data_IF_262087347079
#
_entry.id   IF_262087347079
#
_cell.length_a   1.000
_cell.length_b   1.000
_cell.length_c   1.000
_cell.angle_alpha   90.00
_cell.angle_beta   90.00
_cell.angle_gamma   90.00
#
_symmetry.space_group_name_H-M   'P 1'
#
loop_
_entity.id
_entity.type
_entity.pdbx_description
1 polymer ?
#
# COMPACT_ATOMS: atom_id res chain seq x y z
N UNK A 1 -10.48 -14.11 43.36
CA UNK A 1 -10.58 -12.71 42.71
C UNK A 1 -11.15 -13.01 41.39
N UNK A 2 -12.88 -13.07 41.60
CA UNK A 2 -13.27 -12.02 41.33
C UNK A 2 -13.45 -10.57 40.75
N UNK A 3 -13.80 -10.69 39.41
CA UNK A 3 -15.36 -10.51 39.35
C UNK A 3 -15.65 -10.75 37.66
N UNK A 4 -16.43 -11.19 37.60
CA UNK A 4 -17.47 -11.42 36.52
C UNK A 4 -18.50 -12.37 36.39
N UNK A 5 -19.79 -12.44 36.96
CA UNK A 5 -20.72 -12.85 37.17
C UNK A 5 -22.53 -11.37 37.31
N UNK A 6 -23.02 -12.04 36.36
CA UNK A 6 -24.55 -11.73 36.73
C UNK A 6 -24.94 -9.73 35.98
N UNK A 7 -25.24 -10.57 34.54
CA UNK A 7 -26.84 -10.20 35.03
C UNK A 7 -27.74 -11.03 33.58
N UNK A 8 -28.04 -12.34 34.48
CA UNK A 8 -29.39 -12.98 33.77
C UNK A 8 -30.91 -12.45 34.54
N UNK A 9 -31.77 -12.39 34.10
CA UNK A 9 -32.95 -12.03 34.99
C UNK A 9 -34.22 -11.54 34.22
N UNK A 10 -35.52 -11.83 33.55
CA UNK A 10 -35.93 -12.93 33.21
C UNK A 10 -37.14 -12.80 32.43
N UNK A 11 -37.21 -13.69 31.74
CA UNK A 11 -38.95 -13.78 30.87
C UNK A 11 -40.06 -13.83 32.40
N UNK A 12 -41.11 -12.68 31.75
CA UNK A 12 -42.26 -13.39 32.05
C UNK A 12 -43.99 -13.03 30.91
N UNK A 13 -43.94 -13.70 30.75
CA UNK A 13 -45.34 -13.95 29.87
C UNK A 13 -46.77 -13.74 30.68
N UNK A 14 -47.74 -12.77 30.10
CA UNK A 14 -48.87 -13.11 29.85
C UNK A 14 -49.83 -12.23 29.22
N UNK A 15 -50.96 -12.83 28.47
CA UNK A 15 -51.75 -12.85 28.08
C UNK A 15 -52.21 -11.28 27.25
N UNK A 16 -53.14 -12.23 25.89
CA UNK A 16 -53.81 -11.22 24.84
C UNK A 16 -54.84 -9.88 25.39
N UNK A 17 -54.33 -8.38 25.16
CA UNK A 17 -56.14 -8.23 24.69
C UNK A 17 -56.05 -7.35 23.55
N UNK A 18 -57.50 -7.60 23.02
CA UNK A 18 -58.00 -6.82 21.39
C UNK A 18 -58.67 -5.59 21.65
N UNK A 19 -58.02 -4.46 20.99
CA UNK A 19 -59.47 -3.68 21.42
C UNK A 19 -58.80 -2.24 20.25
N UNK A 20 -58.61 -2.29 19.52
CA UNK A 20 -59.32 -0.46 18.61
C UNK A 20 -59.01 0.58 19.20
N UNK A 21 -57.93 1.39 18.27
CA UNK A 21 -58.54 3.02 18.16
C UNK A 21 -57.53 4.01 18.66
N UNK A 22 -57.69 5.05 17.58
CA UNK A 22 -56.82 6.20 17.78
C UNK A 22 -55.27 6.82 17.56
N UNK A 23 -54.74 7.32 16.62
CA UNK A 23 -54.81 8.66 17.04
C UNK A 23 -53.86 8.95 18.18
N UNK A 24 -52.24 9.04 18.21
CA UNK A 24 -51.69 9.14 18.41
C UNK A 24 -49.80 9.73 18.40
N UNK A 25 -49.87 11.28 18.75
CA UNK A 25 -48.79 11.24 17.82
C UNK A 25 -47.16 11.10 18.62
N UNK A 26 -45.95 10.38 17.61
CA UNK A 26 -44.76 9.68 18.23
C UNK A 26 -44.31 11.02 18.82
N UNK A 27 -44.06 10.90 20.27
CA UNK A 27 -43.15 11.51 21.21
C UNK A 27 -41.80 10.81 20.94
N UNK A 28 -41.54 12.05 19.92
CA UNK A 28 -39.80 12.45 19.05
C UNK A 28 -38.79 11.59 20.62
N UNK A 29 -38.40 11.00 21.10
CA UNK A 29 -37.74 10.47 22.09
C UNK A 29 -36.76 11.80 22.35
N UNK A 30 -36.64 12.19 23.41
CA UNK A 30 -35.80 13.23 24.15
C UNK A 30 -34.39 12.83 23.53
N UNK A 31 -33.86 13.35 22.41
CA UNK A 31 -32.19 13.32 21.85
C UNK A 31 -31.28 13.28 22.69
N UNK A 32 -30.84 12.22 23.81
CA UNK A 32 -30.10 12.23 24.37
C UNK A 32 -29.12 12.94 24.28
N UNK A 33 -28.08 13.71 24.39
CA UNK A 33 -27.47 14.91 23.90
C UNK A 33 -26.15 14.59 22.82
N UNK A 34 -26.53 13.55 22.46
CA UNK A 34 -24.78 13.16 21.90
C UNK A 34 -24.97 13.91 20.59
N UNK A 35 -23.81 13.44 19.89
CA UNK A 35 -23.32 14.31 18.94
C UNK A 35 -24.38 14.00 17.32
N UNK A 36 -24.65 15.04 16.98
CA UNK A 36 -25.66 15.13 15.47
C UNK A 36 -25.09 13.72 14.63
N UNK A 37 -23.91 13.17 14.47
CA UNK A 37 -23.57 12.61 13.51
C UNK A 37 -22.85 11.72 14.67
N UNK A 38 -22.98 10.23 14.31
CA UNK A 38 -21.83 9.17 14.69
C UNK A 38 -21.50 7.94 13.41
N UNK A 39 -19.91 7.88 13.81
CA UNK A 39 -19.62 7.30 12.45
C UNK A 39 -18.22 7.17 12.89
N UNK A 40 -17.22 6.37 11.91
CA UNK A 40 -16.05 5.66 12.35
C UNK A 40 -15.25 6.06 10.45
N UNK A 41 -13.93 6.63 11.08
CA UNK A 41 -12.92 5.91 9.70
C UNK A 41 -12.39 5.31 9.84
N UNK A 42 -13.08 3.35 9.10
CA UNK A 42 -12.35 2.26 9.29
C UNK A 42 -11.29 2.47 8.45
N UNK A 43 -10.50 3.02 7.45
CA UNK A 43 -9.68 2.62 6.20
C UNK A 43 -9.20 4.01 5.95
N UNK A 44 -8.38 4.36 5.59
CA UNK A 44 -7.65 5.44 5.03
C UNK A 44 -6.14 5.21 4.24
N UNK A 45 -6.91 4.49 2.46
CA UNK A 45 -5.67 4.53 1.52
C UNK A 45 -5.19 5.84 1.10
N UNK A 46 -4.45 5.64 -0.24
CA UNK A 46 -3.51 6.55 -0.42
C UNK A 46 -4.75 7.05 -1.80
N UNK A 47 -5.70 6.54 -2.33
CA UNK A 47 -6.93 6.39 -3.11
C UNK A 47 -7.66 6.41 -2.87
N UNK A 48 -8.39 6.26 -1.55
CA UNK A 48 -9.37 5.61 -1.06
C UNK A 48 -9.69 5.54 0.02
N UNK A 49 -10.73 6.44 0.83
CA UNK A 49 -11.32 6.40 2.25
C UNK A 49 -12.87 5.39 2.69
N UNK A 50 -12.48 4.60 3.53
CA UNK A 50 -13.92 3.83 3.60
C UNK A 50 -14.12 3.94 5.22
N UNK A 51 -15.50 3.85 5.46
CA UNK A 51 -15.97 3.77 6.99
C UNK A 51 -17.67 3.89 6.88
N UNK A 52 -18.01 4.47 7.81
CA UNK A 52 -19.59 4.38 8.12
C UNK A 52 -19.84 5.76 8.88
N UNK A 53 -20.66 6.42 8.35
CA UNK A 53 -21.02 7.45 9.08
C UNK A 53 -23.16 7.73 8.79
N UNK A 54 -23.73 8.27 10.27
CA UNK A 54 -24.97 8.19 10.45
C UNK A 54 -25.45 9.64 10.47
N UNK A 55 -26.30 10.37 10.41
CA UNK A 55 -27.50 11.66 11.10
C UNK A 55 -28.24 11.00 12.10
N UNK A 56 -28.08 11.68 12.91
CA UNK A 56 -29.18 11.03 14.14
C UNK A 56 -30.40 11.97 14.10
N UNK A 57 -30.52 13.11 13.35
CA UNK A 57 -31.19 14.55 13.25
C UNK A 57 -32.41 13.91 11.64
N UNK A 58 -31.62 12.60 11.12
CA UNK A 58 -32.10 12.30 9.79
C UNK A 58 -31.76 13.32 8.29
N UNK A 59 -30.81 14.11 8.45
CA UNK A 59 -30.21 14.89 7.92
C UNK A 59 -29.07 14.61 7.14
N UNK A 60 -29.11 14.60 5.81
CA UNK A 60 -28.14 13.66 4.48
C UNK A 60 -27.00 13.90 4.97
N UNK A 61 -26.08 12.80 5.16
CA UNK A 61 -24.69 12.96 5.61
C UNK A 61 -23.64 13.61 4.45
N UNK A 62 -23.05 14.82 4.15
CA UNK A 62 -21.81 15.58 3.62
C UNK A 62 -20.93 14.78 4.42
N UNK A 63 -20.17 14.27 3.30
CA UNK A 63 -18.52 13.72 3.76
C UNK A 63 -17.13 14.99 3.30
N UNK A 64 -16.81 15.20 3.92
CA UNK A 64 -15.29 16.53 3.78
C UNK A 64 -14.05 15.74 4.19
N UNK A 65 -13.23 16.02 3.58
CA UNK A 65 -11.69 15.46 3.95
C UNK A 65 -10.93 17.02 4.47
N UNK A 66 -10.59 16.87 5.97
CA UNK A 66 -10.01 18.05 6.08
C UNK A 66 -8.76 18.23 6.46
N UNK A 67 -7.67 19.11 5.86
CA UNK A 67 -6.14 19.07 5.49
C UNK A 67 -5.56 20.34 5.74
N UNK A 68 -4.89 20.12 7.36
CA UNK A 68 -4.72 21.29 7.29
C UNK A 68 -5.48 22.51 7.84
N UNK A 69 -6.94 21.94 8.55
CA UNK A 69 -8.01 23.13 8.85
C UNK A 69 -8.65 23.48 7.25
N UNK A 70 -8.41 23.28 6.18
CA UNK A 70 -9.18 23.36 5.09
C UNK A 70 -9.99 21.88 4.92
N UNK A 71 -11.23 22.55 4.52
CA UNK A 71 -12.30 21.16 4.27
C UNK A 71 -12.52 20.99 2.67
N UNK A 72 -12.13 19.89 2.17
CA UNK A 72 -12.42 19.81 0.67
C UNK A 72 -13.24 18.79 0.63
N UNK A 73 -14.61 18.53 -0.31
CA UNK A 73 -15.90 17.70 0.09
C UNK A 73 -15.18 16.53 -0.85
N UNK A 74 -15.72 15.85 -0.24
CA UNK A 74 -15.86 13.91 -0.77
C UNK A 74 -16.96 13.75 -1.30
N UNK A 75 -16.82 13.10 -2.59
CA UNK A 75 -17.64 12.37 -3.40
C UNK A 75 -17.60 10.94 -2.57
N UNK A 76 -18.88 10.22 -1.78
CA UNK A 76 -19.31 9.17 -1.84
C UNK A 76 -20.14 8.11 -2.17
N UNK A 77 -19.46 7.03 -2.46
CA UNK A 77 -20.49 5.95 -2.75
C UNK A 77 -21.09 5.41 -1.66
N UNK A 78 -22.34 5.41 -1.25
CA UNK A 78 -22.75 4.74 -0.31
C UNK A 78 -23.03 3.08 -0.49
N UNK A 79 -22.84 2.39 0.94
CA UNK A 79 -23.16 1.47 0.64
C UNK A 79 -23.99 0.58 2.17
N UNK A 80 -24.48 -0.48 2.15
CA UNK A 80 -25.05 -1.28 2.93
C UNK A 80 -24.10 -1.56 4.11
N UNK A 81 -24.44 -1.62 5.20
CA UNK A 81 -23.98 -2.27 6.64
C UNK A 81 -25.19 -3.06 7.27
N UNK A 82 -25.10 -3.95 7.61
CA UNK A 82 -26.11 -4.67 8.08
C UNK A 82 -25.69 -4.70 9.58
N UNK A 83 -24.42 -4.55 9.81
CA UNK A 83 -24.55 -4.26 11.28
C UNK A 83 -24.35 -3.12 11.71
N UNK A 84 -24.30 -2.14 11.26
CA UNK A 84 -24.81 -0.78 11.63
C UNK A 84 -26.15 -0.73 11.86
N UNK A 85 -26.44 -1.37 11.12
CA UNK A 85 -28.04 -1.25 10.83
C UNK A 85 -28.54 -2.09 12.59
N UNK A 86 -28.01 -3.22 12.44
CA UNK A 86 -28.45 -3.97 13.61
C UNK A 86 -28.33 -3.42 15.03
N UNK A 87 -27.11 -2.02 15.16
CA UNK A 87 -26.54 -1.47 16.36
C UNK A 87 -27.68 0.19 16.59
N UNK A 88 -27.51 0.44 15.20
CA UNK A 88 -28.66 1.92 15.80
C UNK A 88 -29.89 1.77 14.62
N UNK A 89 -30.19 0.79 14.37
CA UNK A 89 -31.67 0.99 13.61
C UNK A 89 -31.98 0.21 11.83
N UNK A 90 -32.97 0.56 11.63
CA UNK A 90 -32.91 -0.59 9.82
C UNK A 90 -32.69 0.94 9.21
N UNK A 91 -32.96 1.99 9.40
CA UNK A 91 -32.89 3.34 8.81
C UNK A 91 -31.47 3.49 8.73
N UNK A 92 -30.94 3.26 8.82
CA UNK A 92 -29.25 3.34 8.87
C UNK A 92 -28.01 2.30 7.92
N UNK A 93 -29.40 1.43 7.29
CA UNK A 93 -28.80 0.20 6.52
C UNK A 93 -27.84 0.73 5.47
N UNK A 94 -28.30 1.99 4.72
CA UNK A 94 -26.89 2.39 3.89
C UNK A 94 -26.27 3.40 4.87
N UNK A 95 -25.66 3.31 5.20
CA UNK A 95 -24.53 4.17 6.24
C UNK A 95 -22.80 4.24 5.91
N UNK A 96 -22.58 2.69 5.19
CA UNK A 96 -21.25 2.78 4.82
C UNK A 96 -21.13 3.89 3.67
N UNK A 97 -19.60 4.09 3.42
CA UNK A 97 -19.01 5.08 2.68
C UNK A 97 -17.84 4.45 1.91
N UNK A 98 -17.70 4.70 0.81
CA UNK A 98 -16.25 4.99 -0.07
C UNK A 98 -16.06 5.92 -0.77
N UNK A 99 -15.12 6.95 -0.47
CA UNK A 99 -14.56 7.69 -1.10
C UNK A 99 -13.57 7.69 -2.30
N UNK A 100 -13.66 8.06 -3.48
CA UNK A 100 -12.06 7.70 -4.30
C UNK A 100 -11.35 9.42 -3.66
N UNK A 101 -10.29 8.91 -4.11
CA UNK A 101 -9.10 10.46 -3.94
C UNK A 101 -8.83 10.37 -5.60
N UNK A 102 -8.90 11.15 -6.16
CA UNK A 102 -8.50 11.68 -7.29
C UNK A 102 -7.03 12.40 -7.25
N UNK A 103 -6.00 11.87 -7.85
CA UNK A 103 -4.45 12.25 -8.09
C UNK A 103 -4.07 13.40 -6.86
N UNK A 104 -5.03 14.45 -7.35
CA UNK A 104 -4.17 15.80 -6.44
C UNK A 104 -4.99 15.92 -5.37
N UNK A 105 -6.07 15.22 -4.89
CA UNK A 105 -6.35 14.83 -2.94
C UNK A 105 -5.26 13.95 -2.62
N UNK A 106 -5.17 12.79 -3.17
CA UNK A 106 -4.33 11.99 -2.65
C UNK A 106 -2.94 12.35 -2.78
N UNK A 107 -2.09 13.70 -3.59
CA UNK A 107 -1.12 14.30 -3.41
C UNK A 107 -1.14 15.40 -2.39
N UNK A 108 -2.17 16.25 -1.98
CA UNK A 108 -2.41 16.86 -0.94
C UNK A 108 -2.58 16.00 0.46
N UNK A 109 -2.90 14.87 0.85
CA UNK A 109 -3.17 13.89 1.74
C UNK A 109 -1.51 13.57 2.49
N UNK A 110 -0.69 12.97 1.33
CA UNK A 110 0.75 12.78 1.43
C UNK A 110 1.30 14.01 2.26
N UNK A 111 1.17 14.91 1.50
CA UNK A 111 2.20 15.92 1.18
C UNK A 111 1.88 16.73 2.92
N UNK A 112 0.22 16.56 3.19
CA UNK A 112 -0.30 16.90 4.40
C UNK A 112 0.80 16.23 5.90
N UNK A 113 0.42 14.93 5.72
CA UNK A 113 1.17 13.90 6.56
C UNK A 113 3.00 13.95 6.28
N UNK A 114 3.32 14.02 5.56
CA UNK A 114 5.03 14.27 5.51
C UNK A 114 5.27 15.68 5.85
N UNK A 115 4.20 16.50 6.26
CA UNK A 115 4.64 18.08 7.06
C UNK A 115 3.96 18.01 8.10
N UNK A 116 3.61 17.07 8.74
CA UNK A 116 3.05 16.46 9.66
C UNK A 116 2.14 17.54 10.29
N UNK A 117 0.85 17.80 9.20
CA UNK A 117 -0.27 18.85 9.46
C UNK A 117 -1.46 17.43 9.41
N UNK A 118 -2.34 17.87 10.32
CA UNK A 118 -3.87 16.91 10.37
C UNK A 118 -4.06 17.06 9.69
N UNK A 119 -4.54 15.34 9.30
CA UNK A 119 -5.54 15.05 7.79
C UNK A 119 -6.67 14.27 8.65
N UNK A 120 -7.95 14.85 8.58
CA UNK A 120 -9.25 14.57 9.40
C UNK A 120 -10.34 14.35 7.91
N UNK A 121 -11.34 13.11 8.33
CA UNK A 121 -12.71 12.99 7.64
C UNK A 121 -13.47 13.35 8.49
N UNK A 122 -14.64 14.24 8.10
CA UNK A 122 -15.60 15.18 8.69
C UNK A 122 -16.87 14.56 8.11
N UNK A 123 -17.50 14.31 8.83
CA UNK A 123 -19.33 13.97 8.36
C UNK A 123 -20.28 15.41 9.29
N UNK A 124 -20.81 16.09 8.35
CA UNK A 124 -21.31 17.29 8.49
C UNK A 124 -20.92 17.98 9.41
N UNK A 125 -19.09 18.32 9.28
CA UNK A 125 -18.20 19.20 9.90
C UNK A 125 -18.00 18.67 10.85
N UNK A 126 -18.62 17.56 11.53
CA UNK A 126 -18.14 16.66 12.99
C UNK A 126 -16.70 15.44 12.51
N UNK A 127 -15.52 15.82 12.92
CA UNK A 127 -14.63 14.52 12.84
C UNK A 127 -14.50 13.44 13.27
N UNK A 128 -14.71 12.80 12.27
CA UNK A 128 -15.04 11.05 12.56
C UNK A 128 -13.69 10.25 13.26
N UNK A 129 -13.85 9.71 14.51
CA UNK A 129 -12.57 8.86 14.77
C UNK A 129 -12.20 8.04 14.07
N UNK A 130 -10.88 7.83 13.58
CA UNK A 130 -10.54 6.43 13.14
C UNK A 130 -10.64 5.67 13.99
N UNK A 131 -11.17 3.98 13.08
CA UNK A 131 -11.25 2.78 14.05
C UNK A 131 -9.56 2.53 13.93
N UNK A 132 -8.93 2.40 12.94
CA UNK A 132 -7.76 2.13 12.45
C UNK A 132 -6.26 2.64 12.81
N UNK A 133 -5.09 2.07 13.07
CA UNK A 133 -4.14 2.76 12.80
C UNK A 133 -4.13 3.51 11.39
N UNK A 134 -4.15 4.85 11.36
CA UNK A 134 -3.70 5.52 10.36
C UNK A 134 -2.70 4.77 9.84
N UNK A 135 -2.70 4.87 8.59
CA UNK A 135 -1.89 4.39 7.98
C UNK A 135 -0.13 4.68 8.31
N UNK A 136 0.75 4.21 8.83
CA UNK A 136 1.83 5.56 9.31
C UNK A 136 2.34 6.55 8.00
N UNK A 137 2.33 8.04 8.63
CA UNK A 137 2.87 8.24 7.11
C UNK A 137 4.13 7.98 5.88
N UNK A 138 4.57 6.63 6.26
CA UNK A 138 5.36 5.66 5.95
C UNK A 138 5.08 4.31 4.96
N UNK A 139 3.99 4.61 5.52
CA UNK A 139 3.24 3.42 4.28
C UNK A 139 2.18 4.64 3.08
N UNK A 140 1.43 5.36 3.45
CA UNK A 140 0.91 6.34 2.29
C UNK A 140 2.14 7.34 2.03
N UNK A 141 3.45 7.16 1.90
CA UNK A 141 5.03 7.19 0.98
C UNK A 141 4.69 6.77 -0.03
N UNK A 142 4.69 5.35 -0.08
CA UNK A 142 5.28 4.04 -0.62
C UNK A 142 4.86 4.17 -1.80
N UNK A 143 4.46 4.90 -2.53
CA UNK A 143 3.98 4.73 -3.80
C UNK A 143 3.61 6.02 -4.76
N UNK A 144 3.80 6.40 -5.18
CA UNK A 144 3.25 7.85 -6.70
C UNK A 144 1.99 7.20 -7.11
N UNK A 145 0.64 7.66 -6.85
CA UNK A 145 -0.34 7.12 -7.59
C UNK A 145 -0.74 7.36 -9.25
N UNK A 146 -0.43 6.02 -9.93
CA UNK A 146 -0.54 6.34 -11.74
C UNK A 146 -1.77 5.90 -12.12
N UNK A 147 -2.70 5.38 -11.51
CA UNK A 147 -4.02 5.31 -12.15
C UNK A 147 -4.53 4.94 -13.35
N UNK A 148 -3.49 4.36 -14.25
CA UNK A 148 -3.17 3.92 -15.54
C UNK A 148 -4.40 3.07 -15.73
N UNK A 149 -5.53 3.50 -16.53
CA UNK A 149 -6.59 2.34 -16.93
C UNK A 149 -6.22 2.06 -17.94
N UNK A 150 -6.25 0.48 -18.21
CA UNK A 150 -6.61 0.19 -19.80
C UNK A 150 -7.55 -0.84 -19.86
N UNK A 151 -8.32 -0.94 -21.10
CA UNK A 151 -9.28 -1.52 -21.51
C UNK A 151 -9.42 -1.83 -22.78
N UNK A 152 -9.04 -2.93 -22.66
CA UNK A 152 -9.68 -3.51 -24.01
C UNK A 152 -10.44 -4.45 -24.54
N UNK A 153 -10.67 -5.23 -26.01
CA UNK A 153 -11.58 -6.41 -25.64
C UNK A 153 -10.88 -7.55 -25.36
N UNK A 154 -9.62 -7.33 -24.63
CA UNK A 154 -9.32 -8.80 -24.33
C UNK A 154 -8.37 -8.37 -22.96
N UNK A 155 -8.15 -7.58 -22.75
CA UNK A 155 -7.51 -7.01 -21.64
C UNK A 155 -8.25 -5.68 -20.75
N UNK A 156 -8.34 -6.14 -19.36
CA UNK A 156 -8.41 -5.07 -18.25
C UNK A 156 -7.75 -4.79 -17.25
N UNK A 157 -7.12 -3.65 -17.41
CA UNK A 157 -5.62 -3.90 -16.18
C UNK A 157 -5.81 -2.42 -15.31
N UNK A 158 -5.42 -2.09 -14.88
CA UNK A 158 -4.93 -0.65 -13.75
C UNK A 158 -3.65 -0.49 -13.14
N UNK A 159 -3.00 0.24 -13.72
CA UNK A 159 -1.28 0.14 -13.00
C UNK A 159 -1.92 0.78 -11.92
N UNK A 160 -2.03 0.77 -10.18
CA UNK A 160 -2.48 1.66 -9.52
C UNK A 160 -1.56 2.60 -8.99
N UNK A 161 -0.02 2.10 -8.48
CA UNK A 161 1.27 3.17 -7.77
C UNK A 161 2.24 2.05 -8.85
N UNK A 162 3.42 3.36 -8.33
CA UNK A 162 4.77 3.07 -8.54
C UNK A 162 5.43 3.69 -7.30
N UNK A 163 6.56 3.30 -6.54
CA UNK A 163 7.35 3.50 -5.73
C UNK A 163 8.87 2.51 -5.49
N UNK A 164 9.31 3.38 -4.49
CA UNK A 164 10.04 2.71 -3.88
C UNK A 164 10.67 1.05 -4.55
N UNK A 165 11.02 1.59 -5.88
CA UNK A 165 11.35 0.15 -6.84
C UNK A 165 10.74 -0.99 -7.06
N UNK A 166 9.16 -0.61 -6.66
CA UNK A 166 7.64 -1.92 -6.97
C UNK A 166 7.00 -0.74 -8.08
N UNK A 167 6.52 -1.91 -8.68
CA UNK A 167 5.01 -1.11 -9.69
C UNK A 167 3.59 -2.05 -9.11
N UNK A 168 2.63 -1.60 -8.75
CA UNK A 168 1.58 -2.34 -8.37
C UNK A 168 -0.02 -1.92 -8.98
N UNK A 169 -0.72 -3.25 -9.48
CA UNK A 169 -1.94 -3.14 -9.93
C UNK A 169 -2.57 -4.37 -10.01
N UNK A 170 -3.63 -4.58 -10.84
CA UNK A 170 -3.76 -5.40 -11.27
C UNK A 170 -4.86 -5.72 -12.86
N UNK A 171 -4.29 -6.76 -13.14
CA UNK A 171 -4.69 -7.50 -14.97
C UNK A 171 -5.38 -8.57 -15.05
N UNK A 172 -6.21 -8.33 -15.83
CA UNK A 172 -7.34 -10.13 -16.37
C UNK A 172 -7.54 -9.96 -17.38
N UNK A 173 -6.86 -10.99 -18.34
CA UNK A 173 -7.26 -11.75 -19.68
C UNK A 173 -8.98 -12.13 -19.50
N UNK A 174 -9.50 -12.02 -20.38
CA UNK A 174 -10.86 -12.58 -20.95
C UNK A 174 -10.73 -13.93 -21.07
N UNK A 175 -9.73 -14.31 -21.85
CA UNK A 175 -9.53 -15.72 -22.22
C UNK A 175 -8.63 -16.41 -21.06
N UNK A 176 -9.20 -17.20 -19.72
CA UNK A 176 -8.35 -17.52 -19.25
C UNK A 176 -6.92 -17.95 -18.96
N UNK A 177 -6.37 -17.55 -20.29
CA UNK A 177 -4.68 -18.24 -20.24
C UNK A 177 -4.20 -17.62 -19.12
N UNK A 178 -3.34 -18.38 -18.51
CA UNK A 178 -2.37 -18.06 -17.47
C UNK A 178 -1.14 -17.00 -18.11
N UNK A 179 -1.29 -15.97 -18.11
CA UNK A 179 -0.01 -14.54 -18.82
C UNK A 179 0.51 -14.75 -17.33
N UNK A 180 2.78 -14.20 -18.10
CA UNK A 180 2.95 -13.88 -16.99
C UNK A 180 3.10 -12.51 -16.95
N UNK A 181 3.75 -11.75 -15.87
CA UNK A 181 4.53 -10.27 -16.46
C UNK A 181 5.94 -10.34 -16.76
N UNK A 182 6.42 -9.21 -17.73
CA UNK A 182 7.34 -9.26 -18.07
C UNK A 182 7.79 -7.58 -17.76
N UNK A 183 9.43 -7.04 -17.53
CA UNK A 183 9.55 -6.40 -17.68
C UNK A 183 10.10 -5.97 -18.91
N UNK A 184 10.01 -4.24 -19.34
CA UNK A 184 10.86 -4.15 -20.57
C UNK A 184 11.52 -2.35 -19.91
N UNK A 185 13.11 -2.49 -20.64
CA UNK A 185 13.64 -1.50 -20.45
C UNK A 185 14.02 -0.56 -21.11
N UNK A 186 14.31 0.38 -21.89
CA UNK A 186 15.19 1.21 -22.70
C UNK A 186 14.61 -0.37 -24.00
N UNK A 187 13.47 -0.77 -24.20
CA UNK A 187 13.40 -1.89 -25.39
C UNK A 187 14.18 -3.40 -24.91
N UNK A 188 14.80 -3.28 -23.92
CA UNK A 188 15.57 -4.95 -23.41
C UNK A 188 14.63 -5.48 -22.13
N UNK A 189 14.19 -6.71 -22.56
CA UNK A 189 13.69 -7.64 -21.51
C UNK A 189 14.43 -7.63 -20.16
N UNK A 190 13.75 -7.93 -19.36
CA UNK A 190 14.80 -7.86 -18.07
C UNK A 190 13.78 -8.94 -17.28
N UNK A 191 14.77 -9.79 -16.59
CA UNK A 191 14.06 -10.79 -15.69
C UNK A 191 13.68 -9.93 -14.14
N UNK A 192 12.14 -10.37 -13.73
CA UNK A 192 11.65 -9.75 -12.83
C UNK A 192 11.21 -10.53 -11.73
N UNK A 193 10.66 -10.33 -10.83
CA UNK A 193 9.71 -11.01 -9.70
C UNK A 193 8.77 -10.25 -9.70
N UNK A 194 7.47 -10.69 -10.46
CA UNK A 194 6.11 -9.94 -9.98
C UNK A 194 5.64 -11.55 -9.20
N UNK A 195 4.50 -10.61 -7.99
CA UNK A 195 3.76 -11.36 -7.03
C UNK A 195 2.51 -11.04 -7.41
N UNK A 196 1.60 -12.47 -7.65
CA UNK A 196 0.09 -12.15 -7.77
C UNK A 196 -0.28 -12.74 -6.68
N UNK A 197 -1.46 -11.58 -6.30
CA UNK A 197 -2.01 -11.51 -5.13
C UNK A 197 -3.82 -11.69 -5.57
N UNK A 198 -4.55 -11.77 -4.35
CA UNK A 198 -6.11 -11.90 -3.98
C UNK A 198 -6.39 -10.51 -4.41
N UNK A 199 -7.35 -10.09 -5.07
CA UNK A 199 -7.72 -8.96 -5.12
C UNK A 199 -9.67 -9.38 -5.20
N UNK A 200 -10.59 -9.75 -4.56
CA UNK A 200 -11.36 -9.86 -4.61
C UNK A 200 -12.51 -8.75 -4.60
N UNK A 201 -11.82 -7.40 -4.91
CA UNK A 201 -12.54 -6.09 -5.65
C UNK A 201 -12.66 -6.02 -6.43
N UNK A 202 -11.57 -6.01 -7.39
CA UNK A 202 -11.38 -6.80 -8.54
C UNK A 202 -12.09 -7.80 -9.18
N UNK A 203 -12.25 -8.82 -8.32
CA UNK A 203 -13.21 -9.87 -8.84
C UNK A 203 -15.03 -9.65 -8.79
N UNK A 204 -14.75 -8.80 -7.84
CA UNK A 204 -16.54 -8.93 -7.45
C UNK A 204 -16.96 -7.74 -8.91
N UNK A 205 -16.11 -6.28 -8.86
CA UNK A 205 -16.69 -5.47 -9.35
C UNK A 205 -16.31 -5.81 -11.37
N UNK A 206 -15.70 -6.44 -11.68
CA UNK A 206 -15.85 -7.42 -12.94
C UNK A 206 -17.04 -8.63 -13.20
N UNK A 207 -17.19 -9.01 -11.89
CA UNK A 207 -18.07 -10.55 -12.13
C UNK A 207 -17.26 -11.52 -12.11
N UNK A 208 -16.13 -11.40 -11.93
CA UNK A 208 -15.57 -13.13 -12.87
C UNK A 208 -14.82 -13.89 -11.36
N UNK A 209 -14.62 -14.91 -11.35
CA UNK A 209 -14.11 -15.92 -9.98
C UNK A 209 -12.50 -15.90 -10.05
N UNK A 210 -12.19 -15.23 -10.44
CA UNK A 210 -10.25 -15.28 -10.71
C UNK A 210 -9.70 -14.39 -9.55
N UNK A 211 -9.73 -14.79 -8.33
CA UNK A 211 -8.85 -13.82 -7.48
C UNK A 211 -8.03 -13.15 -7.53
N UNK A 212 -6.95 -13.70 -8.20
CA UNK A 212 -5.44 -13.91 -8.47
C UNK A 212 -5.28 -12.43 -9.27
N UNK A 213 -5.48 -11.52 -9.21
CA UNK A 213 -5.65 -10.19 -10.44
C UNK A 213 -5.16 -9.29 -10.06
N UNK A 214 -4.48 -9.12 -9.14
CA UNK A 214 -3.64 -8.08 -7.99
C UNK A 214 -1.87 -8.63 -8.34
N UNK A 215 -1.26 -7.64 -8.73
CA UNK A 215 -0.19 -8.28 -9.19
C UNK A 215 1.03 -7.15 -8.48
N UNK A 216 2.21 -7.38 -8.07
CA UNK A 216 3.49 -6.51 -7.45
C UNK A 216 4.78 -7.00 -7.94
N UNK A 217 5.34 -5.92 -8.95
CA UNK A 217 6.72 -6.24 -9.90
C UNK A 217 7.59 -5.18 -9.17
N UNK A 218 8.65 -6.05 -8.75
CA UNK A 218 9.66 -5.85 -8.28
C UNK A 218 10.67 -5.02 -9.61
N UNK A 219 11.33 -3.92 -9.42
CA UNK A 219 12.25 -3.10 -10.43
C UNK A 219 13.39 -3.71 -10.06
N UNK A 220 14.39 -4.37 -10.75
CA UNK A 220 15.67 -5.11 -10.57
C UNK A 220 16.54 -3.86 -10.61
N UNK A 221 17.71 -3.67 -9.64
CA UNK A 221 18.40 -2.79 -9.87
C UNK A 221 19.38 -3.14 -11.30
N UNK A 222 19.73 -4.07 -11.56
CA UNK A 222 20.38 -4.56 -12.57
C UNK A 222 19.62 -3.86 -14.33
N UNK A 223 18.94 -3.23 -14.01
CA UNK A 223 17.88 -2.23 -15.05
C UNK A 223 18.48 -1.17 -15.38
N UNK A 224 20.18 -0.73 -14.70
CA UNK A 224 20.56 0.56 -15.01
C UNK A 224 21.37 -0.15 -15.39
N UNK A 225 22.06 -1.26 -16.14
CA UNK A 225 23.01 -1.68 -16.96
C UNK A 225 22.66 -1.03 -18.53
N UNK A 226 21.39 -1.38 -18.74
CA UNK A 226 20.62 -1.12 -19.90
C UNK A 226 20.65 0.58 -20.49
N UNK A 227 20.98 1.28 -19.72
CA UNK A 227 20.46 2.75 -19.16
C UNK A 227 21.85 3.49 -19.49
N UNK A 228 22.10 4.28 -20.17
CA UNK A 228 23.19 4.92 -20.41
C UNK A 228 23.32 5.57 -19.45
N UNK A 229 24.57 6.55 -18.89
CA UNK A 229 24.73 7.92 -18.39
C UNK A 229 24.07 8.86 -18.44
N UNK A 230 23.54 9.62 -17.91
CA UNK A 230 22.29 11.19 -17.97
C UNK A 230 21.30 10.70 -18.84
N UNK A 231 20.62 9.34 -19.02
CA UNK A 231 19.28 8.69 -19.52
C UNK A 231 18.41 8.37 -18.70
N UNK A 232 17.32 8.49 -19.20
CA UNK A 232 16.28 7.87 -18.23
C UNK A 232 16.00 6.62 -18.30
N UNK A 233 15.64 5.23 -17.24
CA UNK A 233 14.83 4.30 -17.58
C UNK A 233 13.55 4.37 -17.73
N UNK A 234 13.20 3.86 -19.18
CA UNK A 234 11.80 3.78 -19.55
C UNK A 234 11.25 2.72 -19.26
N UNK A 235 10.54 2.14 -18.77
CA UNK A 235 9.75 1.29 -18.23
C UNK A 235 8.18 0.93 -18.85
N UNK A 236 8.69 -0.13 -19.45
CA UNK A 236 7.02 -1.28 -19.96
C UNK A 236 6.79 -2.08 -19.38
N UNK A 237 5.87 -2.33 -18.75
CA UNK A 237 5.10 -3.64 -18.09
C UNK A 237 4.48 -4.30 -19.20
N UNK A 238 4.48 -5.55 -19.04
CA UNK A 238 3.89 -6.13 -19.97
C UNK A 238 3.35 -7.55 -19.32
N UNK A 239 1.75 -7.93 -19.74
CA UNK A 239 1.23 -8.80 -19.39
C UNK A 239 0.34 -9.77 -20.34
N UNK A 240 1.29 -10.84 -20.41
CA UNK A 240 2.02 -11.64 -21.94
C UNK A 240 2.06 -10.73 -22.69
N UNK A 241 1.10 -10.57 -24.02
CA UNK A 241 1.81 -9.83 -24.91
C UNK A 241 1.05 -8.36 -25.06
N UNK A 242 0.31 -8.17 -24.03
CA UNK A 242 -0.32 -6.53 -24.05
C UNK A 242 1.18 -5.50 -23.19
N UNK A 243 1.08 -4.56 -23.19
CA UNK A 243 1.56 -3.51 -22.22
C UNK A 243 0.44 -2.87 -21.21
N UNK A 244 0.94 -2.94 -19.97
CA UNK A 244 -0.29 -1.86 -18.85
C UNK A 244 0.22 -0.78 -18.96
N UNK A 245 0.70 0.30 -19.74
CA UNK A 245 1.10 1.08 -19.81
C UNK A 245 1.13 1.80 -20.88
N UNK A 246 0.21 2.92 -21.44
CA UNK A 246 0.59 3.11 -22.90
C UNK A 246 1.58 4.08 -23.22
N UNK A 247 2.14 4.86 -22.46
CA UNK A 247 3.91 5.12 -22.01
C UNK A 247 4.16 4.75 -21.27
N UNK A 248 5.62 4.66 -21.56
CA UNK A 248 6.56 4.36 -20.38
C UNK A 248 6.67 4.61 -19.11
N UNK A 249 6.70 4.35 -18.35
CA UNK A 249 7.39 4.60 -16.84
C UNK A 249 8.47 5.29 -16.89
N UNK A 250 8.41 6.61 -16.42
CA UNK A 250 10.11 7.38 -16.64
C UNK A 250 10.97 7.37 -15.42
N UNK A 251 11.62 6.37 -14.99
CA UNK A 251 12.77 6.20 -13.41
C UNK A 251 13.84 7.15 -13.77
N UNK A 252 13.81 8.44 -13.44
CA UNK A 252 15.28 8.92 -13.49
C UNK A 252 16.34 8.77 -12.47
N UNK A 253 17.50 9.24 -12.21
CA UNK A 253 18.31 8.93 -10.96
C UNK A 253 17.96 9.61 -10.12
N UNK A 254 17.24 11.02 -10.02
CA UNK A 254 16.81 11.55 -9.52
C UNK A 254 16.03 11.36 -8.08
N UNK A 255 14.90 10.83 -9.21
CA UNK A 255 14.05 9.65 -8.40
C UNK A 255 14.01 8.63 -7.99
N UNK A 256 15.52 7.96 -8.08
CA UNK A 256 15.85 6.53 -7.40
C UNK A 256 16.48 6.93 -6.45
N UNK A 257 17.21 8.27 -6.41
CA UNK A 257 18.00 9.00 -4.87
C UNK A 257 17.27 8.84 -4.20
N UNK A 258 15.86 9.68 -4.36
CA UNK A 258 14.84 10.26 -3.34
C UNK A 258 14.10 8.86 -3.19
N UNK A 259 13.91 7.92 -3.53
CA UNK A 259 13.53 6.69 -3.17
C UNK A 259 13.90 6.13 -2.51
N UNK A 260 15.11 5.97 -2.39
CA UNK A 260 16.34 5.47 -1.30
C UNK A 260 16.69 6.24 -0.26
N UNK A 261 16.83 7.58 -0.02
CA UNK A 261 16.38 8.23 0.97
C UNK A 261 15.36 7.99 1.83
N UNK A 262 14.02 7.85 0.94
CA UNK A 262 12.52 7.57 1.51
C UNK A 262 12.66 6.12 2.45
N UNK A 263 13.40 5.30 1.73
CA UNK A 263 13.43 3.59 2.09
C UNK A 263 14.27 3.87 4.08
N UNK A 264 15.75 4.56 3.28
CA UNK A 264 16.54 4.63 4.85
C UNK A 264 15.55 5.41 5.67
N UNK A 265 14.42 6.15 5.54
CA UNK A 265 13.56 6.59 6.62
C UNK A 265 12.37 5.68 6.97
N UNK A 266 12.16 5.13 6.30
CA UNK A 266 11.14 3.99 6.66
C UNK A 266 11.12 3.60 8.61
N UNK A 267 10.06 3.51 9.06
CA UNK A 267 10.15 2.61 10.50
C UNK A 267 11.14 1.27 10.31
N UNK A 268 11.75 1.02 11.37
CA UNK A 268 12.46 0.16 11.54
C UNK A 268 11.65 -1.43 11.78
N UNK A 269 11.60 -2.31 10.53
CA UNK A 269 10.77 -3.63 10.60
C UNK A 269 11.45 -4.45 9.36
N UNK A 270 10.83 -5.51 8.94
CA UNK A 270 11.22 -6.53 7.77
C UNK A 270 11.19 -5.79 6.67
N UNK A 271 9.79 -5.24 6.41
CA UNK A 271 9.57 -4.75 5.45
C UNK A 271 10.38 -3.20 4.89
N UNK A 272 11.49 -3.02 5.68
CA UNK A 272 12.38 -1.76 5.51
C UNK A 272 13.20 -2.71 5.31
N UNK A 273 14.05 -3.38 5.42
CA UNK A 273 15.34 -4.43 5.60
C UNK A 273 15.27 -4.73 4.06
N UNK A 274 13.87 -5.58 3.97
CA UNK A 274 13.86 -5.90 2.35
C UNK A 274 13.97 -4.73 1.38
N UNK A 275 13.51 -3.71 1.42
CA UNK A 275 13.43 -2.25 0.79
C UNK A 275 14.91 -1.80 0.36
N UNK A 276 15.58 -2.18 1.58
CA UNK A 276 17.05 -1.46 1.89
C UNK A 276 17.97 -2.33 0.73
N UNK A 277 17.90 -3.86 1.02
CA UNK A 277 18.41 -4.57 -0.37
C UNK A 277 18.66 -4.45 -1.50
N UNK A 278 16.85 -4.19 -2.07
CA UNK A 278 16.48 -3.26 -3.06
C UNK A 278 17.49 -2.51 -3.85
N UNK A 279 17.21 -1.09 -2.58
CA UNK A 279 17.79 0.12 -2.68
C UNK A 279 19.47 -0.07 -2.74
N UNK A 280 19.95 -1.04 -2.34
CA UNK A 280 21.48 -0.99 -2.54
C UNK A 280 21.57 -1.67 -3.73
N UNK A 281 20.91 -2.54 -4.44
CA UNK A 281 20.71 -2.76 -5.66
C UNK A 281 20.96 -1.57 -6.58
N UNK A 282 19.63 -0.73 -6.74
CA UNK A 282 19.84 0.55 -7.29
C UNK A 282 21.05 1.59 -7.26
N UNK A 283 21.35 1.66 -5.81
CA UNK A 283 23.03 2.28 -5.89
C UNK A 283 24.29 1.71 -6.53
N UNK A 284 24.08 0.53 -6.41
CA UNK A 284 25.53 -0.54 -6.87
C UNK A 284 24.98 -0.24 -8.48
N UNK A 285 24.13 -0.55 -9.12
CA UNK A 285 24.14 -1.07 -10.38
C UNK A 285 23.89 0.85 -11.29
N UNK A 286 22.62 1.40 -10.57
CA UNK A 286 22.32 3.18 -10.92
C UNK A 286 23.86 3.61 -10.53
N UNK A 287 24.79 3.85 -9.46
CA UNK A 287 26.10 4.53 -9.52
C UNK A 287 25.41 5.77 -8.98
N UNK A 288 24.34 5.78 -7.54
CA UNK A 288 23.54 6.55 -7.59
C UNK A 288 24.15 6.94 -5.93
N UNK A 289 25.57 6.39 -5.24
CA UNK A 289 26.10 6.65 -4.32
C UNK A 289 26.81 8.27 -4.34
N UNK A 290 27.37 8.99 -5.41
CA UNK A 290 27.07 9.96 -5.31
C UNK A 290 26.15 11.18 -5.38
N UNK A 291 25.03 10.55 -5.66
CA UNK A 291 24.14 11.85 -5.80
C UNK A 291 23.50 11.52 -4.00
N UNK A 292 23.50 10.64 -3.51
CA UNK A 292 22.94 10.51 -2.38
C UNK A 292 23.38 11.50 -1.16
N UNK A 293 22.56 12.06 -0.04
CA UNK A 293 23.06 12.78 0.87
C UNK A 293 23.60 12.25 1.70
N UNK A 294 24.47 12.90 3.00
CA UNK A 294 25.19 11.84 4.13
C UNK A 294 24.46 10.89 4.97
N UNK A 295 23.27 11.54 5.15
CA UNK A 295 22.82 10.61 6.07
C UNK A 295 22.12 9.27 5.74
N UNK A 296 21.86 9.41 4.14
CA UNK A 296 21.10 8.51 3.19
C UNK A 296 22.61 7.37 2.85
N UNK A 297 23.83 7.93 2.69
CA UNK A 297 24.70 7.11 2.18
C UNK A 297 25.24 6.53 3.35
N UNK A 298 24.95 7.11 4.60
CA UNK A 298 25.84 6.46 6.02
C UNK A 298 24.60 5.43 5.92
N UNK A 299 23.47 5.33 6.22
CA UNK A 299 22.54 4.27 6.33
C UNK A 299 22.71 3.23 5.33
N UNK A 300 23.23 3.51 4.11
CA UNK A 300 23.20 2.52 3.09
C UNK A 300 24.33 1.84 3.87
N UNK A 301 26.03 2.39 4.00
CA UNK A 301 26.56 2.09 4.18
C UNK A 301 26.53 0.76 5.55
N UNK A 302 26.34 1.53 6.43
CA UNK A 302 25.29 0.76 7.64
C UNK A 302 25.22 -0.89 7.27
N UNK A 303 23.67 -0.47 6.51
CA UNK A 303 23.12 -1.81 6.03
C UNK A 303 23.92 -2.62 5.47
N UNK A 304 24.79 -2.28 4.35
CA UNK A 304 25.44 -3.04 3.92
C UNK A 304 26.76 -3.75 4.44
N UNK A 305 27.07 -3.36 5.63
CA UNK A 305 28.09 -3.67 6.86
C UNK A 305 27.10 -4.73 7.44
N UNK A 306 26.12 -4.59 7.64
CA UNK A 306 25.31 -5.37 9.01
C UNK A 306 24.95 -6.45 8.27
N UNK A 307 24.73 -6.36 6.91
CA UNK A 307 24.36 -7.82 6.19
C UNK A 307 25.64 -8.56 5.06
N UNK A 308 26.93 -7.63 5.26
CA UNK A 308 27.91 -8.47 5.08
C UNK A 308 27.89 -8.03 3.53
N UNK A 309 27.47 -7.29 3.05
CA UNK A 309 27.93 -6.62 1.55
C UNK A 309 28.70 -5.46 1.90
N UNK A 310 29.95 -5.28 1.93
CA UNK A 310 30.52 -4.26 2.50
C UNK A 310 30.93 -3.58 0.69
N UNK A 311 31.19 -5.12 0.53
CA UNK A 311 32.13 -4.98 -1.10
C UNK A 311 31.02 -4.48 -1.98
N UNK A 312 30.00 -4.39 -1.94
CA UNK A 312 29.37 -4.21 -2.97
C UNK A 312 28.38 -2.32 -3.08
N UNK A 313 29.37 -1.80 -1.97
CA UNK A 313 29.30 -0.41 -1.94
C UNK A 313 30.89 -0.09 -2.55
N UNK A 314 30.95 0.48 -3.93
CA UNK A 314 32.55 0.86 -4.41
C UNK A 314 32.34 2.24 -3.44
N UNK A 315 33.21 2.60 -2.58
CA UNK A 315 33.49 4.07 -2.01
C UNK A 315 34.30 4.84 -3.66
N UNK A 316 33.52 5.99 -3.55
CA UNK A 316 33.79 7.58 -4.39
C UNK A 316 35.23 7.84 -4.43
N UNK A 317 36.40 7.30 -3.52
CA UNK A 317 37.54 7.80 -3.56
C UNK A 317 38.35 7.21 -4.58
N UNK A 318 37.99 5.78 -4.86
CA UNK A 318 38.76 5.40 -5.74
C UNK A 318 37.88 5.11 -7.29
N UNK A 319 36.77 5.58 -7.44
CA UNK A 319 36.61 5.94 -9.08
C UNK A 319 37.09 7.04 -9.86
N UNK A 320 38.01 7.85 -9.22
CA UNK A 320 38.65 9.42 -10.27
C UNK A 320 39.59 8.74 -11.16
N UNK A 321 39.78 7.19 -11.58
CA UNK A 321 41.01 6.51 -12.53
C UNK A 321 40.84 5.68 -13.20
N UNK A 322 39.74 4.86 -12.96
CA UNK A 322 39.59 3.57 -13.67
C UNK A 322 38.19 2.95 -14.50
N UNK A 323 37.92 3.49 -15.29
CA UNK A 323 36.91 2.89 -16.10
C UNK A 323 37.26 1.79 -17.17
N UNK A 324 38.14 0.87 -16.37
CA UNK A 324 38.35 -0.56 -16.45
C UNK A 324 37.82 -1.52 -15.94
N UNK A 325 36.79 -2.11 -16.91
CA UNK A 325 36.01 -4.06 -16.22
C UNK A 325 36.09 -4.18 -14.77
N UNK A 326 35.48 -3.78 -14.05
CA UNK A 326 35.73 -4.04 -12.83
C UNK A 326 34.39 -5.30 -13.18
N UNK A 327 34.74 -6.54 -12.92
CA UNK A 327 34.15 -8.48 -13.18
C UNK A 327 33.64 -8.41 -11.91
N UNK A 328 32.72 -8.07 -11.83
CA UNK A 328 31.77 -8.31 -10.74
C UNK A 328 31.78 -9.83 -10.19
N UNK A 329 32.68 -10.23 -8.72
CA UNK A 329 32.75 -11.47 -8.74
C UNK A 329 31.32 -12.10 -8.57
N UNK A 330 30.98 -13.24 -9.61
CA UNK A 330 30.24 -14.37 -9.41
C UNK A 330 29.58 -14.03 -8.04
N UNK A 331 30.56 -14.66 -7.19
CA UNK A 331 29.93 -14.81 -5.61
C UNK A 331 29.24 -13.61 -4.71
N UNK A 332 29.35 -12.38 -5.29
CA UNK A 332 28.57 -11.27 -4.56
C UNK A 332 27.22 -11.22 -5.11
N UNK A 333 27.08 -11.05 -6.58
CA UNK A 333 26.28 -11.03 -6.79
C UNK A 333 25.20 -12.67 -6.49
N UNK A 334 25.61 -13.76 -6.28
CA UNK A 334 25.08 -15.13 -5.92
C UNK A 334 25.04 -14.70 -4.60
N UNK A 335 25.67 -13.70 -3.83
CA UNK A 335 25.13 -13.80 -2.38
C UNK A 335 23.97 -13.09 -2.29
N UNK A 336 24.04 -11.97 -2.71
CA UNK A 336 22.49 -10.95 -2.80
C UNK A 336 20.84 -11.75 -3.39
N UNK A 337 21.73 -12.71 -4.33
CA UNK A 337 20.14 -13.57 -5.51
C UNK A 337 20.17 -14.76 -4.21
N UNK A 338 20.91 -15.19 -3.49
CA UNK A 338 20.65 -16.39 -2.59
C UNK A 338 20.05 -15.63 -0.96
N UNK A 339 20.34 -14.30 -1.06
CA UNK A 339 19.22 -13.67 0.02
C UNK A 339 18.29 -13.12 -0.57
N UNK A 340 17.96 -12.70 -2.28
CA UNK A 340 16.82 -12.01 -2.08
C UNK A 340 15.69 -13.86 -2.65
N UNK A 341 16.07 -14.50 -2.79
CA UNK A 341 15.71 -16.05 -2.81
C UNK A 341 14.91 -16.58 -1.56
N UNK A 342 15.90 -16.09 -0.74
CA UNK A 342 15.88 -16.94 0.66
C UNK A 342 14.59 -16.21 1.41
N UNK A 343 14.72 -14.81 1.40
CA UNK A 343 13.68 -13.55 1.81
C UNK A 343 11.88 -13.95 1.07
N UNK A 344 12.14 -13.92 -0.46
CA UNK A 344 10.88 -14.23 -1.50
C UNK A 344 10.59 -15.57 -1.02
N UNK A 345 10.82 -16.67 -0.64
CA UNK A 345 10.82 -17.96 -0.12
C UNK A 345 9.90 -17.83 0.96
N UNK A 346 10.74 -16.84 2.17
CA UNK A 346 9.73 -16.90 3.35
C UNK A 346 8.73 -16.06 3.56
N UNK A 347 8.69 -15.06 2.42
CA UNK A 347 7.01 -14.16 2.35
C UNK A 347 5.90 -15.21 1.80
N UNK A 348 6.44 -16.06 1.33
CA UNK A 348 5.28 -16.76 0.12
C UNK A 348 5.14 -18.22 1.42
N UNK A 349 5.29 -18.06 2.57
CA UNK A 349 4.83 -19.32 3.61
C UNK A 349 5.57 -18.90 5.25
N UNK A 350 4.09 -18.53 5.98
CA UNK A 350 3.43 -19.20 7.23
C UNK A 350 4.18 -17.67 8.54
N UNK A 351 3.39 -17.78 9.48
CA UNK A 351 3.39 -16.73 10.69
C UNK A 351 3.52 -17.94 11.49
N UNK A 352 5.36 -17.48 11.51
CA UNK A 352 6.34 -17.47 13.04
C UNK A 352 7.78 -17.08 13.32
N UNK A 353 7.50 -16.22 14.66
CA UNK A 353 8.44 -15.41 14.57
C UNK A 353 10.08 -16.15 14.37
N UNK A 354 10.70 -14.97 13.80
CA UNK A 354 11.75 -15.16 12.54
C UNK A 354 13.37 -15.13 13.21
N UNK A 355 13.18 -15.59 14.93
CA UNK A 355 14.97 -15.12 15.12
C UNK A 355 15.87 -16.35 15.17
N UNK A 356 15.08 -17.60 15.66
CA UNK A 356 16.54 -18.75 15.59
C UNK A 356 16.74 -19.36 14.09
N UNK A 357 16.31 -19.08 13.21
CA UNK A 357 17.28 -19.25 11.90
C UNK A 357 17.92 -18.51 11.01
N UNK A 358 17.73 -16.90 11.45
CA UNK A 358 18.94 -16.22 11.06
C UNK A 358 20.10 -16.62 11.88
N UNK A 359 20.40 -17.24 12.63
CA UNK A 359 21.57 -17.58 13.51
C UNK A 359 21.62 -19.05 13.51
N UNK A 360 21.16 -19.67 12.85
CA UNK A 360 21.09 -21.11 11.86
C UNK A 360 22.34 -21.33 10.65
N UNK A 361 21.97 -20.11 10.02
CA UNK A 361 22.51 -19.68 8.16
C UNK A 361 24.14 -18.82 8.80
N UNK A 362 24.13 -18.59 10.16
CA UNK A 362 24.93 -17.92 10.14
C UNK A 362 25.99 -18.62 11.11
N UNK A 363 25.59 -19.65 11.48
CA UNK A 363 26.17 -20.76 12.21
C UNK A 363 26.98 -22.02 11.06
N UNK A 364 26.03 -22.50 10.24
CA UNK A 364 26.45 -23.49 9.33
C UNK A 364 28.09 -22.75 8.44
N UNK A 365 27.85 -21.58 8.25
CA UNK A 365 29.21 -20.58 7.63
C UNK A 365 30.19 -20.18 8.64
N UNK A 366 29.57 -20.38 9.73
CA UNK A 366 31.12 -20.42 10.73
C UNK A 366 31.96 -21.20 11.28
N UNK A 367 31.77 -22.37 10.55
CA UNK A 367 32.56 -23.81 10.46
C UNK A 367 33.31 -24.49 9.46
N UNK A 368 33.30 -23.16 8.11
CA UNK A 368 34.26 -23.41 7.24
C UNK A 368 35.14 -22.64 7.17
#
# INVERSE_FOLDING_TARGET
MNEFEQLRVSSSSATANAGGGDSAGGVVPESDGGPPVVGFVEQLEPIAIKGWALSRDGRCVTLALRIGGLDHPLEAVWIERSDVAGHHGTQFLISGYRCALDRHMAGNVRDALLAGRSVEVCANGVVLPHLGKIPAASALLQAEPLLINLLSSELRAVVESWGHFRVSGWAVLRNAATAGYKLVCNGTELDCTALSHERLDVAQALGITVLETGFEIELPGCLWESVPEGEDARIEIRFGEFALNAEPLVLDRARAVRWVGDICRMHHGEERQYRLLVALEHVHFGGLGPYLDDDTRLCIREFAEKMHLGDFIVDDDLFTGAAAGFTVSDDAQLRMWRALLALNAKLDGSLRPIFPSVQAVIADHALE
#
